data_IF_647524771198
#
_entry.id   IF_647524771198
#
_cell.length_a   1.000
_cell.length_b   1.000
_cell.length_c   1.000
_cell.angle_alpha   90.00
_cell.angle_beta   90.00
_cell.angle_gamma   90.00
#
_symmetry.space_group_name_H-M   'P 1'
#
loop_
_entity.id
_entity.type
_entity.pdbx_description
1 polymer ?
#
# COMPACT_ATOMS: atom_id res chain seq x y z
N UNK A 1 63.58 -17.23 -14.20
CA UNK A 1 62.58 -17.04 -12.67
C UNK A 1 61.54 -16.34 -12.69
N UNK A 2 61.61 -15.10 -13.77
CA UNK A 2 61.01 -14.07 -13.83
C UNK A 2 59.50 -14.22 -14.55
N UNK A 3 59.34 -15.38 -15.29
CA UNK A 3 57.99 -15.56 -15.92
C UNK A 3 57.47 -16.78 -15.74
N UNK A 4 57.82 -17.52 -14.51
CA UNK A 4 57.14 -18.32 -13.42
C UNK A 4 56.32 -17.57 -12.31
N UNK A 5 56.88 -16.57 -11.99
CA UNK A 5 55.97 -15.98 -11.18
C UNK A 5 55.46 -15.21 -11.49
N UNK A 6 55.44 -14.66 -12.93
CA UNK A 6 54.81 -13.76 -13.67
C UNK A 6 52.89 -14.44 -13.57
N UNK A 7 53.06 -15.83 -14.60
CA UNK A 7 52.20 -16.98 -14.81
C UNK A 7 51.85 -16.84 -13.25
N UNK A 8 51.93 -17.22 -12.10
CA UNK A 8 51.53 -17.65 -10.85
C UNK A 8 50.99 -16.24 -10.37
N UNK A 9 51.36 -15.21 -10.38
CA UNK A 9 50.49 -13.99 -10.02
C UNK A 9 49.14 -13.66 -10.96
N UNK A 10 49.62 -14.06 -12.53
CA UNK A 10 47.88 -13.92 -13.12
C UNK A 10 47.10 -14.71 -12.56
N UNK A 11 48.04 -16.11 -12.62
CA UNK A 11 46.86 -17.44 -12.45
C UNK A 11 45.90 -16.54 -10.89
N UNK A 12 47.14 -16.48 -9.83
CA UNK A 12 45.88 -15.91 -8.24
C UNK A 12 45.00 -14.52 -8.88
N UNK A 13 44.93 -14.10 -9.67
CA UNK A 13 44.33 -12.48 -9.87
C UNK A 13 43.29 -13.13 -10.88
N UNK A 14 43.35 -14.23 -11.78
CA UNK A 14 42.15 -14.72 -12.50
C UNK A 14 41.55 -15.35 -11.63
N UNK A 15 41.84 -16.22 -10.28
CA UNK A 15 41.14 -16.56 -9.42
C UNK A 15 40.68 -15.78 -8.33
N UNK A 16 41.17 -14.75 -8.13
CA UNK A 16 40.53 -13.88 -7.25
C UNK A 16 39.38 -12.78 -8.04
N UNK A 17 39.30 -13.04 -9.44
CA UNK A 17 38.43 -12.10 -10.37
C UNK A 17 37.44 -13.45 -10.43
N UNK A 18 37.57 -14.45 -10.50
CA UNK A 18 36.68 -15.43 -10.57
C UNK A 18 35.68 -15.71 -9.46
N UNK A 19 36.70 -15.16 -8.06
CA UNK A 19 35.75 -14.90 -6.87
C UNK A 19 34.97 -13.83 -6.34
N UNK A 20 35.29 -12.90 -7.50
CA UNK A 20 35.12 -11.79 -7.11
C UNK A 20 33.67 -11.76 -8.36
N UNK A 21 33.94 -12.74 -9.30
CA UNK A 21 32.61 -12.37 -10.22
C UNK A 21 31.95 -13.58 -9.74
N UNK A 22 32.30 -14.65 -8.98
CA UNK A 22 30.91 -15.81 -8.45
C UNK A 22 30.60 -15.47 -7.04
N UNK A 23 31.38 -14.38 -6.02
CA UNK A 23 30.24 -14.11 -5.22
C UNK A 23 30.01 -12.23 -5.72
N UNK A 24 29.96 -12.20 -6.69
CA UNK A 24 28.62 -11.44 -7.87
C UNK A 24 28.01 -11.92 -7.81
N UNK A 25 27.15 -12.48 -6.90
CA UNK A 25 26.04 -13.24 -6.52
C UNK A 25 25.24 -11.97 -6.98
N UNK A 26 24.62 -12.29 -8.58
CA UNK A 26 23.82 -11.51 -9.00
C UNK A 26 22.54 -12.39 -8.87
N UNK A 27 22.53 -12.12 -7.29
CA UNK A 27 21.20 -12.60 -6.90
C UNK A 27 20.02 -11.60 -6.89
N UNK A 28 19.98 -10.73 -8.12
CA UNK A 28 19.45 -9.80 -8.82
C UNK A 28 17.78 -9.71 -7.81
N UNK A 29 17.84 -8.64 -6.88
CA UNK A 29 16.74 -8.29 -5.95
C UNK A 29 15.00 -8.50 -7.10
N UNK A 30 14.43 -9.34 -7.00
CA UNK A 30 13.76 -9.17 -7.93
C UNK A 30 11.98 -8.75 -7.13
N UNK A 31 12.15 -7.71 -7.32
CA UNK A 31 10.61 -7.04 -6.77
C UNK A 31 9.51 -7.18 -7.60
N UNK A 32 8.62 -8.14 -7.04
CA UNK A 32 7.36 -7.98 -8.22
C UNK A 32 6.31 -7.02 -7.84
N UNK A 33 5.98 -5.92 -8.41
CA UNK A 33 5.56 -4.82 -8.16
C UNK A 33 3.67 -5.16 -8.69
N UNK A 34 2.95 -4.47 -7.92
CA UNK A 34 1.30 -4.75 -7.99
C UNK A 34 0.67 -3.50 -8.47
N UNK A 35 0.36 -2.55 -9.18
CA UNK A 35 0.37 -1.40 -9.43
C UNK A 35 -1.84 -1.88 -9.43
N UNK A 36 -2.25 -0.73 -8.53
CA UNK A 36 -3.71 -0.50 -9.25
C UNK A 36 -3.60 0.09 -10.17
N UNK A 37 -4.35 -0.88 -11.64
CA UNK A 37 -4.35 -0.20 -12.38
C UNK A 37 -3.50 -0.73 -13.51
N UNK A 38 -2.10 -1.91 -13.27
CA UNK A 38 -1.51 -2.16 -14.10
C UNK A 38 -0.68 -3.54 -13.21
N UNK A 39 -1.03 -4.82 -13.54
CA UNK A 39 0.19 -5.84 -13.24
C UNK A 39 1.21 -5.64 -14.23
N UNK A 40 1.98 -4.74 -13.39
CA UNK A 40 3.68 -4.35 -14.77
C UNK A 40 4.37 -5.68 -13.70
N UNK A 41 4.24 -6.70 -14.44
CA UNK A 41 5.12 -7.87 -13.98
C UNK A 41 6.29 -7.17 -14.45
N UNK A 42 7.52 -6.94 -13.12
CA UNK A 42 8.41 -6.59 -13.74
C UNK A 42 9.47 -7.85 -13.50
N UNK A 43 10.53 -8.23 -14.33
CA UNK A 43 10.78 -9.28 -14.60
C UNK A 43 11.45 -10.25 -13.67
N UNK A 44 10.91 -11.48 -12.87
CA UNK A 44 11.43 -12.25 -12.11
C UNK A 44 10.08 -13.51 -12.24
N UNK A 45 10.40 -14.94 -11.86
CA UNK A 45 9.84 -16.32 -12.36
C UNK A 45 8.82 -16.29 -11.43
N UNK A 46 7.93 -15.23 -10.38
CA UNK A 46 7.65 -15.28 -9.39
C UNK A 46 5.85 -15.17 -10.35
N UNK A 47 5.20 -15.83 -9.19
CA UNK A 47 3.51 -15.97 -9.69
C UNK A 47 3.01 -15.72 -8.81
N UNK A 48 3.09 -13.91 -8.19
CA UNK A 48 2.18 -13.82 -6.83
C UNK A 48 0.78 -13.22 -6.91
N UNK A 49 -0.25 -13.18 -6.55
CA UNK A 49 -1.37 -12.82 -6.92
C UNK A 49 -2.03 -12.27 -5.46
N UNK A 50 -2.81 -11.28 -5.57
CA UNK A 50 -3.40 -10.43 -4.38
C UNK A 50 -4.68 -10.53 -4.02
N UNK A 51 -5.18 -11.40 -2.88
CA UNK A 51 -6.40 -11.30 -2.84
C UNK A 51 -6.96 -9.78 -2.14
N UNK A 52 -7.45 -9.04 -1.85
CA UNK A 52 -8.49 -7.95 -1.61
C UNK A 52 -9.84 -8.01 -1.45
N UNK A 53 -9.72 -7.54 -0.10
CA UNK A 53 -11.43 -7.52 -0.03
C UNK A 53 -12.16 -6.45 0.95
N UNK A 54 -13.29 -5.64 0.84
CA UNK A 54 -13.39 -4.46 1.86
C UNK A 54 -14.70 -5.08 2.63
N UNK A 55 -15.13 -4.33 4.00
CA UNK A 55 -15.99 -4.63 4.89
C UNK A 55 -17.38 -4.00 4.46
N UNK A 56 -18.05 -4.98 3.65
CA UNK A 56 -19.61 -4.17 3.65
C UNK A 56 -20.47 -4.45 4.96
N UNK A 57 -20.63 -2.94 5.40
CA UNK A 57 -21.42 -2.70 6.41
C UNK A 57 -23.06 -3.66 6.03
N UNK A 58 -23.65 -3.42 4.81
CA UNK A 58 -25.06 -3.54 4.73
C UNK A 58 -24.95 -4.93 4.87
N UNK A 59 -24.19 -5.85 4.37
CA UNK A 59 -23.86 -7.68 4.18
C UNK A 59 -23.43 -7.86 5.67
N UNK A 60 -23.00 -7.21 6.13
CA UNK A 60 -21.80 -7.53 7.36
C UNK A 60 -21.16 -8.69 6.67
N UNK A 61 -20.26 -8.54 5.86
CA UNK A 61 -19.58 -9.45 5.14
C UNK A 61 -18.44 -9.00 4.24
N UNK A 62 -17.14 -9.86 4.18
CA UNK A 62 -16.21 -9.17 3.22
C UNK A 62 -16.45 -9.52 1.92
N UNK A 63 -16.45 -8.39 1.02
CA UNK A 63 -16.56 -8.43 -0.17
C UNK A 63 -15.57 -8.16 -1.04
N UNK A 64 -15.30 -9.35 -1.63
CA UNK A 64 -13.74 -9.77 -2.81
C UNK A 64 -13.87 -8.41 -3.70
N UNK A 65 -12.91 -7.51 -4.07
CA UNK A 65 -12.51 -6.35 -4.52
C UNK A 65 -11.31 -6.78 -6.04
N UNK A 66 -12.37 -6.90 -6.93
CA UNK A 66 -11.60 -7.60 -8.61
C UNK A 66 -11.08 -6.37 -9.08
N UNK A 67 -9.94 -6.01 -8.53
CA UNK A 67 -8.50 -5.66 -9.34
C UNK A 67 -8.49 -4.56 -10.65
N UNK A 68 -9.98 -3.95 -10.71
CA UNK A 68 -9.91 -3.06 -12.23
C UNK A 68 -10.05 -1.17 -11.62
N UNK A 69 -10.56 -1.55 -10.74
CA UNK A 69 -10.19 0.08 -9.68
C UNK A 69 -9.73 0.74 -8.80
N UNK A 70 -9.38 1.91 -8.52
CA UNK A 70 -8.95 2.13 -7.31
C UNK A 70 -9.29 2.08 -5.99
N UNK A 71 -9.27 2.21 -5.23
CA UNK A 71 -10.33 2.01 -4.16
C UNK A 71 -10.84 3.24 -4.23
N UNK A 72 -11.90 3.31 -3.80
CA UNK A 72 -12.74 4.72 -3.80
C UNK A 72 -13.04 4.78 -2.10
N UNK A 73 -12.52 5.53 -1.52
CA UNK A 73 -13.29 5.58 0.06
C UNK A 73 -14.38 6.74 -0.15
N UNK A 74 -15.24 6.05 -0.04
CA UNK A 74 -16.57 7.06 -0.54
C UNK A 74 -16.89 7.63 1.27
N UNK A 75 -16.58 8.95 1.71
CA UNK A 75 -17.20 8.95 3.05
C UNK A 75 -18.77 9.16 3.33
N UNK A 76 -19.40 9.46 2.11
CA UNK A 76 -20.84 9.45 1.83
C UNK A 76 -21.17 10.77 1.43
N UNK A 77 -22.50 10.70 1.53
CA UNK A 77 -22.90 12.51 1.40
C UNK A 77 -22.81 13.09 2.70
N UNK A 78 -21.98 14.00 2.77
CA UNK A 78 -21.83 14.69 3.97
C UNK A 78 -22.62 16.30 3.61
N UNK A 79 -24.05 16.09 4.55
CA UNK A 79 -24.96 16.60 4.71
C UNK A 79 -24.81 17.91 6.13
N UNK A 80 -23.55 17.18 6.53
CA UNK A 80 -23.36 18.88 7.89
C UNK A 80 -21.96 18.61 7.95
N UNK A 81 -20.91 19.66 7.37
CA UNK A 81 -19.88 20.09 7.43
C UNK A 81 -19.33 19.39 9.17
N UNK A 82 -19.89 20.01 10.14
CA UNK A 82 -19.54 19.70 11.38
C UNK A 82 -19.76 17.59 12.08
N UNK A 83 -20.10 16.82 11.19
CA UNK A 83 -20.07 15.14 11.35
C UNK A 83 -19.69 14.74 10.05
N UNK A 84 -19.22 13.35 10.34
CA UNK A 84 -18.79 12.27 9.16
C UNK A 84 -20.25 11.36 9.11
N UNK A 85 -20.62 11.22 8.08
CA UNK A 85 -21.60 10.30 7.84
C UNK A 85 -21.14 8.98 8.72
N UNK A 86 -22.61 8.20 9.45
CA UNK A 86 -22.08 6.85 10.15
C UNK A 86 -21.62 6.18 8.90
N UNK A 87 -20.72 4.91 9.50
CA UNK A 87 -19.88 4.23 8.45
C UNK A 87 -19.17 4.55 7.95
N UNK A 88 -18.46 5.40 8.58
CA UNK A 88 -17.38 6.66 7.72
C UNK A 88 -16.16 5.69 7.43
N UNK A 89 -15.75 5.05 8.36
CA UNK A 89 -14.61 4.09 8.57
C UNK A 89 -14.93 2.78 7.15
N UNK A 90 -13.09 2.66 6.83
CA UNK A 90 -12.93 1.64 5.80
C UNK A 90 -12.17 0.71 6.33
N UNK A 91 -12.49 -0.44 6.24
CA UNK A 91 -11.89 -1.65 6.77
C UNK A 91 -11.52 -2.72 5.04
N UNK A 92 -10.27 -3.17 5.50
CA UNK A 92 -9.80 -3.41 4.43
C UNK A 92 -9.30 -4.88 4.85
N UNK A 93 -9.02 -6.24 3.95
CA UNK A 93 -8.15 -7.29 4.41
C UNK A 93 -7.30 -7.74 2.39
N UNK A 94 -6.27 -7.77 3.16
CA UNK A 94 -5.33 -8.05 1.79
C UNK A 94 -4.47 -9.58 2.36
N UNK A 95 -3.94 -10.39 1.08
CA UNK A 95 -3.13 -10.97 1.61
C UNK A 95 -2.72 -11.00 0.31
N UNK A 96 -1.12 -11.68 0.08
CA UNK A 96 -0.28 -11.81 -1.14
C UNK A 96 0.22 -13.30 -1.24
N UNK A 97 -0.22 -14.35 -2.27
CA UNK A 97 -0.18 -15.50 -2.13
C UNK A 97 1.22 -15.72 -3.38
N UNK A 98 1.62 -16.63 -3.28
CA UNK A 98 3.27 -16.61 -3.96
C UNK A 98 3.12 -18.13 -4.35
N UNK A 99 3.08 -18.91 -5.37
CA UNK A 99 3.53 -20.63 -5.90
C UNK A 99 4.65 -20.85 -5.81
N UNK A 100 5.54 -20.38 -6.13
CA UNK A 100 6.98 -20.70 -6.21
C UNK A 100 7.79 -21.09 -4.77
N UNK A 101 8.97 -22.08 -5.06
CA UNK A 101 9.54 -22.67 -4.05
C UNK A 101 10.80 -21.48 -3.50
N UNK A 102 10.35 -20.38 -4.07
CA UNK A 102 11.77 -19.28 -3.11
C UNK A 102 11.60 -18.86 -1.66
N UNK A 103 12.02 -18.73 -0.71
CA UNK A 103 12.00 -18.10 0.75
C UNK A 103 11.42 -16.43 0.31
N UNK A 104 10.34 -16.16 0.61
CA UNK A 104 9.46 -14.95 0.47
C UNK A 104 8.92 -14.18 1.67
N UNK A 105 9.36 -12.85 1.80
CA UNK A 105 8.05 -12.11 2.47
C UNK A 105 7.63 -10.88 1.72
N UNK A 106 6.60 -10.28 1.94
CA UNK A 106 5.77 -9.48 1.41
C UNK A 106 5.54 -8.20 1.87
N UNK A 107 5.13 -7.10 1.35
CA UNK A 107 4.23 -5.92 2.19
C UNK A 107 3.40 -5.05 1.05
N UNK A 108 2.73 -4.32 1.72
CA UNK A 108 1.69 -3.47 1.28
C UNK A 108 2.11 -1.86 1.34
N UNK A 109 1.90 -1.07 0.24
CA UNK A 109 2.63 0.45 -0.20
C UNK A 109 1.70 0.67 -0.22
N UNK A 110 1.06 2.30 -0.11
CA UNK A 110 0.18 2.94 -0.49
C UNK A 110 1.11 3.94 -1.48
N UNK A 111 0.64 3.82 -2.93
CA UNK A 111 1.18 4.39 -4.40
C UNK A 111 0.70 5.64 -4.21
N UNK A 112 -0.33 5.69 -4.14
CA UNK A 112 -1.42 6.92 -4.09
C UNK A 112 -2.70 7.22 -3.30
N UNK A 113 -3.37 8.50 -2.90
CA UNK A 113 -3.69 8.94 -2.31
C UNK A 113 -4.06 10.26 -3.42
N UNK A 114 -5.19 10.56 -3.70
CA UNK A 114 -6.17 11.48 -4.59
C UNK A 114 -7.42 11.91 -3.98
N UNK A 115 -7.57 13.16 -3.37
CA UNK A 115 -8.78 13.43 -3.40
C UNK A 115 -9.46 13.93 -4.61
N UNK A 116 -10.77 13.17 -4.76
CA UNK A 116 -11.65 13.79 -5.77
C UNK A 116 -13.04 14.77 -5.34
N UNK A 117 -13.16 16.17 -6.29
CA UNK A 117 -13.90 16.61 -5.71
C UNK A 117 -15.10 16.58 -7.07
N UNK A 118 -16.60 16.52 -6.66
CA UNK A 118 -16.83 15.80 -8.24
C UNK A 118 -18.78 16.01 -7.94
N UNK A 119 -19.46 17.07 -9.14
CA UNK A 119 -20.51 17.24 -8.58
C UNK A 119 -21.26 16.95 -9.76
N UNK A 120 -22.83 17.57 -10.08
CA UNK A 120 -23.38 16.99 -11.16
C UNK A 120 -22.95 17.58 -12.68
N UNK A 121 -21.89 18.41 -12.82
CA UNK A 121 -21.31 18.58 -13.87
C UNK A 121 -20.18 18.48 -14.26
N UNK A 122 -19.90 17.26 -13.26
CA UNK A 122 -18.59 16.66 -13.25
C UNK A 122 -17.42 16.66 -12.53
N UNK A 123 -16.03 15.86 -12.38
CA UNK A 123 -15.05 16.09 -11.65
C UNK A 123 -14.29 17.35 -11.84
N UNK A 124 -14.20 17.82 -10.55
CA UNK A 124 -13.14 19.60 -10.24
C UNK A 124 -12.06 19.55 -9.89
N UNK A 125 -11.14 19.96 -10.80
CA UNK A 125 -9.75 20.24 -9.87
C UNK A 125 -10.45 21.39 -9.02
N UNK A 126 -9.20 21.49 -8.01
CA UNK A 126 -9.25 23.06 -7.21
C UNK A 126 -7.86 23.04 -6.74
N UNK A 127 -7.35 23.88 -7.12
CA UNK A 127 -5.99 24.81 -6.65
C UNK A 127 -5.68 24.61 -4.71
N UNK A 128 -4.91 24.03 -4.61
CA UNK A 128 -4.66 23.56 -3.07
C UNK A 128 -5.42 22.75 -2.07
N UNK A 129 -6.44 21.99 -3.11
CA UNK A 129 -7.01 20.62 -2.61
C UNK A 129 -6.27 19.74 -3.41
N UNK A 130 -5.21 18.87 -2.28
CA UNK A 130 -4.22 17.97 -2.79
C UNK A 130 -3.41 17.19 -1.36
N UNK A 131 -3.89 16.29 -1.02
CA UNK A 131 -4.14 15.43 0.30
C UNK A 131 -2.78 15.28 0.44
N UNK A 132 -1.39 15.53 -0.34
CA UNK A 132 0.19 15.79 0.34
C UNK A 132 0.52 17.41 0.25
N UNK A 133 -0.54 18.07 0.28
CA UNK A 133 -0.27 19.15 0.24
C UNK A 133 0.73 19.74 1.72
N UNK A 134 1.68 20.70 1.32
CA UNK A 134 2.73 20.75 2.87
C UNK A 134 1.52 22.16 3.57
N UNK A 135 1.14 23.21 3.03
CA UNK A 135 0.45 24.26 3.67
C UNK A 135 -0.60 24.02 4.55
N UNK A 136 -1.20 22.95 4.12
CA UNK A 136 -2.64 22.94 4.86
C UNK A 136 -2.75 21.54 6.25
N UNK A 137 -1.71 20.53 5.79
CA UNK A 137 -1.47 19.66 6.21
C UNK A 137 -3.12 18.59 6.36
N UNK A 138 -3.55 17.89 5.00
CA UNK A 138 -4.68 17.84 4.25
C UNK A 138 -4.62 16.39 4.94
N UNK A 139 -3.52 15.44 5.37
CA UNK A 139 -3.83 13.75 5.31
C UNK A 139 -4.64 13.88 6.36
N UNK A 140 -5.87 13.37 5.93
CA UNK A 140 -7.22 13.73 6.48
C UNK A 140 -7.62 11.98 6.84
N UNK A 141 -6.76 11.18 6.83
CA UNK A 141 -6.96 9.52 7.23
C UNK A 141 -6.09 9.15 8.03
N UNK A 142 -6.41 8.00 9.16
CA UNK A 142 -5.10 7.73 9.98
C UNK A 142 -5.09 6.02 9.47
N UNK A 143 -4.64 5.70 9.43
CA UNK A 143 -4.04 3.95 9.04
C UNK A 143 -3.60 3.34 10.51
N UNK A 144 -4.45 2.04 10.68
CA UNK A 144 -4.52 1.02 11.72
C UNK A 144 -4.38 0.03 10.70
N UNK A 145 -3.08 -1.09 11.69
CA UNK A 145 -3.14 -2.00 10.97
C UNK A 145 -3.01 -3.47 12.21
N UNK A 146 -3.64 -4.58 11.73
CA UNK A 146 -3.43 -5.65 12.43
C UNK A 146 -3.26 -7.03 11.88
N UNK A 147 -2.22 -7.63 12.03
CA UNK A 147 -2.13 -9.02 10.97
C UNK A 147 -2.16 -10.19 11.52
N UNK A 148 -2.92 -11.13 11.04
CA UNK A 148 -3.23 -12.59 11.57
C UNK A 148 -2.96 -13.71 10.35
N UNK A 149 -2.60 -14.73 10.85
CA UNK A 149 -2.68 -15.80 10.04
C UNK A 149 -4.21 -16.98 9.70
N UNK A 150 -4.90 -16.21 10.81
CA UNK A 150 -7.12 -16.40 10.25
C UNK A 150 -7.61 -15.80 9.34
N UNK A 151 -8.18 -15.86 8.38
CA UNK A 151 -8.95 -15.15 7.56
C UNK A 151 -10.20 -14.96 7.86
N UNK A 152 -10.84 -14.02 7.39
CA UNK A 152 -11.99 -13.62 7.52
C UNK A 152 -12.91 -13.18 9.14
N UNK A 153 -11.73 -12.52 9.74
CA UNK A 153 -11.72 -12.46 11.03
C UNK A 153 -13.04 -11.02 10.88
N UNK A 154 -13.65 -10.55 12.03
CA UNK A 154 -14.24 -9.68 11.80
C UNK A 154 -13.87 -8.41 12.13
N UNK A 155 -14.07 -7.48 11.10
CA UNK A 155 -12.52 -6.25 11.71
C UNK A 155 -13.65 -5.04 12.59
N UNK A 156 -14.86 -4.90 12.92
CA UNK A 156 -15.08 -4.78 14.19
C UNK A 156 -15.05 -5.30 15.68
N UNK A 157 -14.70 -6.15 15.48
CA UNK A 157 -13.97 -7.16 16.80
C UNK A 157 -12.62 -6.81 16.84
N UNK A 158 -11.69 -7.15 15.03
CA UNK A 158 -10.21 -6.55 15.45
C UNK A 158 -10.14 -5.40 15.91
N UNK A 159 -10.68 -3.97 15.54
CA UNK A 159 -10.44 -2.70 16.08
C UNK A 159 -11.54 -2.35 17.12
N UNK A 160 -12.11 -2.71 17.77
CA UNK A 160 -13.27 -2.73 18.69
C UNK A 160 -11.98 -1.35 19.78
N UNK A 161 -11.30 -1.27 19.64
CA UNK A 161 -10.34 -0.74 20.63
C UNK A 161 -9.17 -0.42 19.82
N UNK A 162 -9.47 0.38 18.62
CA UNK A 162 -8.47 0.89 18.01
C UNK A 162 -7.44 2.33 18.42
N UNK A 163 -8.51 3.11 19.23
CA UNK A 163 -8.09 3.96 20.15
C UNK A 163 -6.69 4.07 21.05
N UNK A 164 -6.09 2.92 21.59
CA UNK A 164 -5.07 1.92 21.79
C UNK A 164 -3.90 1.77 20.75
N UNK A 165 -4.33 1.21 19.69
CA UNK A 165 -3.64 1.35 18.57
C UNK A 165 -2.73 1.88 18.32
N UNK A 166 -1.24 1.52 17.54
CA UNK A 166 -0.43 3.00 16.90
C UNK A 166 -1.33 3.66 15.89
N UNK A 167 -1.72 4.43 15.71
CA UNK A 167 -1.53 5.07 14.25
C UNK A 167 -0.50 5.66 13.79
N UNK A 168 -0.40 5.01 12.21
CA UNK A 168 0.51 6.40 11.35
C UNK A 168 -0.35 7.18 10.28
N UNK A 169 0.41 7.82 9.58
CA UNK A 169 0.06 8.79 8.67
C UNK A 169 0.69 8.62 7.65
N UNK A 170 -0.13 8.45 6.13
CA UNK A 170 0.94 8.97 4.81
C UNK A 170 0.71 9.83 4.35
N UNK A 171 2.22 10.55 4.90
CA UNK A 171 2.45 11.86 4.27
C UNK A 171 3.36 12.11 3.22
N UNK A 172 4.09 10.58 2.77
CA UNK A 172 4.97 10.98 1.31
C UNK A 172 4.51 9.53 0.41
N UNK A 173 4.64 9.70 -0.40
CA UNK A 173 4.71 8.08 -1.26
C UNK A 173 6.21 8.01 -1.77
N UNK A 174 6.06 6.85 -2.26
CA UNK A 174 4.87 5.61 -1.47
C UNK A 174 5.73 5.37 -0.30
N UNK A 175 4.79 4.52 0.10
CA UNK A 175 5.04 4.48 2.01
C UNK A 175 4.48 3.41 1.76
N UNK A 176 5.63 2.48 2.87
CA UNK A 176 5.14 0.89 3.13
C UNK A 176 3.81 0.70 4.35
N UNK A 177 3.18 0.07 4.21
CA UNK A 177 2.15 -0.11 5.59
C UNK A 177 2.70 -0.69 6.81
N UNK A 178 3.44 -1.62 6.34
CA UNK A 178 4.29 -2.29 7.43
C UNK A 178 5.82 -1.55 7.49
N UNK A 179 6.34 -2.02 8.65
CA UNK A 179 7.83 -1.46 9.47
C UNK A 179 8.83 -2.63 8.46
N UNK A 180 8.67 -3.35 8.55
CA UNK A 180 8.75 -4.99 8.21
C UNK A 180 7.77 -5.94 7.16
N UNK A 181 8.53 -6.70 6.33
CA UNK A 181 8.11 -7.63 5.34
C UNK A 181 7.93 -8.89 6.04
N UNK A 182 5.96 -9.25 5.92
CA UNK A 182 5.73 -10.92 6.63
C UNK A 182 5.72 -11.84 5.70
N UNK A 183 5.33 -12.80 5.94
CA UNK A 183 5.27 -14.54 5.60
C UNK A 183 4.46 -14.27 4.57
N UNK A 184 4.31 -14.59 3.43
CA UNK A 184 3.02 -14.90 2.12
C UNK A 184 1.85 -15.31 3.35
N UNK A 185 1.64 -16.51 3.67
CA UNK A 185 0.19 -16.83 4.61
C UNK A 185 -0.51 -16.11 5.34
N UNK A 186 0.08 -14.56 6.13
CA UNK A 186 -0.24 -13.81 6.84
C UNK A 186 -1.46 -12.89 6.03
N UNK A 187 -2.64 -12.26 6.47
CA UNK A 187 -3.60 -11.45 6.34
C UNK A 187 -3.07 -10.30 6.84
N UNK A 188 -3.19 -9.49 5.97
CA UNK A 188 -3.14 -7.59 6.54
C UNK A 188 -4.56 -7.07 6.85
N UNK A 189 -5.00 -7.00 8.20
CA UNK A 189 -6.45 -6.43 8.53
C UNK A 189 -6.05 -4.51 8.30
N UNK A 190 -6.90 -3.54 7.58
CA UNK A 190 -6.63 -2.35 7.68
C UNK A 190 -7.48 -1.72 8.48
N UNK A 191 -7.74 -0.78 8.72
CA UNK A 191 -8.78 0.19 9.00
C UNK A 191 -8.11 1.52 9.02
N UNK A 192 -8.94 2.23 7.84
CA UNK A 192 -8.60 3.48 7.46
C UNK A 192 -9.60 4.49 7.58
N UNK A 193 -9.62 5.48 9.01
CA UNK A 193 -10.04 5.97 9.54
C UNK A 193 -10.02 7.70 8.93
N UNK A 194 -11.02 8.33 8.61
CA UNK A 194 -11.08 9.64 7.83
C UNK A 194 -10.98 10.48 9.24
N UNK A 195 -10.28 12.03 9.55
CA UNK A 195 -10.31 12.74 10.21
C UNK A 195 -11.45 13.64 10.32
N UNK A 196 -12.29 14.51 10.96
CA UNK A 196 -13.00 15.11 10.72
C UNK A 196 -12.66 16.58 10.56
N UNK A 197 -11.62 16.79 11.24
CA UNK A 197 -11.36 18.59 11.25
C UNK A 197 -10.10 18.88 10.55
N UNK A 198 -9.67 17.65 9.87
CA UNK A 198 -8.92 17.33 8.93
C UNK A 198 -9.45 17.35 7.36
N UNK A 199 -10.66 16.74 7.34
CA UNK A 199 -11.57 16.92 6.18
C UNK A 199 -12.51 18.48 5.86
N UNK A 200 -12.59 18.66 7.18
CA UNK A 200 -13.03 20.14 7.39
C UNK A 200 -12.07 21.10 6.93
N UNK A 201 -10.80 20.81 6.47
CA UNK A 201 -9.67 21.64 6.01
C UNK A 201 -10.10 21.91 4.80
N UNK A 202 -9.54 20.90 4.05
CA UNK A 202 -10.34 20.60 2.83
C UNK A 202 -11.30 20.83 2.45
N UNK A 203 -12.65 20.93 3.14
CA UNK A 203 -14.14 21.42 2.69
C UNK A 203 -13.90 23.18 2.74
N UNK A 204 -13.14 23.48 3.36
CA UNK A 204 -13.06 24.90 3.44
C UNK A 204 -12.65 25.41 2.22
N UNK A 205 -11.64 24.94 1.51
CA UNK A 205 -10.90 24.94 0.13
C UNK A 205 -11.65 25.20 -1.03
N UNK A 206 -13.33 24.15 -0.86
CA UNK A 206 -13.62 24.18 -1.91
C UNK A 206 -14.61 25.25 -2.20
N UNK A 207 -15.02 25.98 -3.38
CA UNK A 207 -15.30 26.58 -3.82
C UNK A 207 -16.99 26.45 -3.57
N UNK A 208 -18.06 27.64 -3.01
CA UNK A 208 -19.27 27.16 -2.81
C UNK A 208 -19.79 27.05 -4.03
N UNK A 209 -19.30 27.32 -4.80
CA UNK A 209 -20.37 27.21 -6.11
C UNK A 209 -20.44 25.85 -6.86
N UNK A 210 -19.55 25.18 -6.12
CA UNK A 210 -19.50 23.34 -6.58
C UNK A 210 -20.67 22.48 -5.62
N UNK A 211 -21.23 23.56 -4.84
CA UNK A 211 -22.05 22.71 -3.95
C UNK A 211 -23.35 22.93 -4.69
N UNK A 212 -24.02 21.45 -4.67
CA UNK A 212 -23.69 20.29 -4.19
C UNK A 212 -22.71 19.79 -4.53
N UNK A 213 -21.54 19.00 -3.83
CA UNK A 213 -20.32 18.01 -4.11
C UNK A 213 -20.61 16.65 -3.69
N UNK A 214 -20.03 16.00 -4.04
CA UNK A 214 -18.44 14.67 -3.38
C UNK A 214 -17.57 14.59 -3.04
N UNK A 215 -17.25 14.45 -1.96
CA UNK A 215 -15.14 14.16 -1.96
C UNK A 215 -15.14 12.52 -1.81
N UNK A 216 -14.11 11.74 -2.75
CA UNK A 216 -14.04 10.85 -2.93
C UNK A 216 -12.11 10.79 -2.65
N UNK A 217 -11.78 9.98 -1.91
CA UNK A 217 -10.46 9.52 -1.63
C UNK A 217 -10.16 8.18 -2.55
N UNK A 218 -9.42 8.44 -3.36
CA UNK A 218 -9.18 7.00 -4.76
C UNK A 218 -7.81 6.74 -3.67
N UNK A 219 -7.48 5.29 -3.48
CA UNK A 219 -6.41 5.04 -2.91
C UNK A 219 -6.07 4.39 -3.83
N UNK A 220 -4.65 3.70 -3.77
CA UNK A 220 -4.15 3.01 -4.72
C UNK A 220 -2.98 2.16 -3.94
N UNK A 221 -3.23 1.15 -3.80
CA UNK A 221 -2.11 -0.04 -3.23
C UNK A 221 -1.10 -0.27 -3.97
N UNK A 222 0.19 -1.52 -3.31
CA UNK A 222 0.89 -2.17 -4.16
C UNK A 222 1.51 -3.30 -3.05
N UNK A 223 0.90 -4.31 -3.64
CA UNK A 223 1.45 -5.76 -3.00
C UNK A 223 3.20 -5.15 -3.75
N UNK A 224 3.95 -5.66 -2.79
CA UNK A 224 5.32 -5.98 -3.16
C UNK A 224 5.78 -7.15 -2.32
N UNK A 225 6.18 -8.24 -3.45
CA UNK A 225 6.96 -9.76 -2.77
C UNK A 225 8.38 -9.73 -3.10
N UNK A 226 9.34 -9.66 -2.19
CA UNK A 226 10.99 -9.93 -2.07
C UNK A 226 11.13 -11.52 -1.39
N UNK A 227 11.88 -11.94 -2.47
CA UNK A 227 12.12 -13.09 -2.19
C UNK A 227 13.76 -12.76 -1.24
N UNK A 228 13.97 -13.48 -0.21
CA UNK A 228 14.77 -13.81 0.94
C UNK A 228 16.32 -14.77 0.52
N UNK A 229 17.47 -13.87 0.20
CA UNK A 229 18.49 -14.64 0.02
C UNK A 229 18.28 -15.66 1.23
N UNK A 230 19.05 -16.80 1.08
CA UNK A 230 18.89 -17.64 1.71
C UNK A 230 20.01 -17.64 2.87
N UNK A 231 19.68 -17.00 4.27
CA UNK A 231 21.03 -16.99 5.46
C UNK A 231 20.07 -16.70 6.71
N UNK A 232 20.00 -18.84 6.71
CA UNK A 232 19.94 -19.26 8.37
C UNK A 232 21.16 -20.06 7.79
#
# INVERSE_FOLDING_TARGET
>A
MKKRNREIIKTLWVMILSLVTSVSLTYAWHTSFYNFARVDNVPGTLNANMSLAYYNYTTSNWQNSTTSDPLNIYLGKMTNIAKLPNNSDTYLKMRVTEESSAHKKYNVLVDNIETIISNVDGIHTIAGVNYFAANDAQNALDFYLYTSTSDNLNPLTVFANYQTMTSFKVTTLPHALLSNNIALDVWIYILIKPNLNKIQNIIRLVPIQLSPYQMIFSLSLRGEVKTLDESV
#
